data_IF_548481152904
#
_entry.id   IF_548481152904
#
_cell.length_a   1.000
_cell.length_b   1.000
_cell.length_c   1.000
_cell.angle_alpha   90.00
_cell.angle_beta   90.00
_cell.angle_gamma   90.00
#
_symmetry.space_group_name_H-M   'P 1'
#
loop_
_entity.id
_entity.type
_entity.pdbx_description
1 polymer ?
#
# COMPACT_ATOMS: atom_id res chain seq x y z
N UNK A 1 -30.89 -7.39 6.65
CA UNK A 1 -29.60 -7.78 6.75
C UNK A 1 -28.60 -6.84 7.39
N UNK A 2 -28.27 -6.02 6.12
CA UNK A 2 -27.02 -5.29 6.31
C UNK A 2 -27.31 -4.02 7.37
N UNK A 3 -28.50 -3.54 7.52
CA UNK A 3 -29.10 -2.43 8.37
C UNK A 3 -28.73 -3.11 9.89
N UNK A 4 -29.19 -4.67 10.17
CA UNK A 4 -29.04 -4.82 11.47
C UNK A 4 -27.32 -5.20 11.81
N UNK A 5 -26.56 -5.74 10.72
CA UNK A 5 -25.20 -5.77 10.89
C UNK A 5 -24.68 -4.65 11.40
N UNK A 6 -24.91 -3.58 10.88
CA UNK A 6 -24.34 -2.17 11.32
C UNK A 6 -24.72 -1.62 12.46
N UNK A 7 -26.07 -1.88 13.07
CA UNK A 7 -26.76 -1.63 14.37
C UNK A 7 -25.45 -2.66 15.38
N UNK A 8 -25.58 -3.48 15.28
CA UNK A 8 -24.70 -4.67 15.83
C UNK A 8 -23.25 -3.99 16.06
N UNK A 9 -22.64 -3.55 14.93
CA UNK A 9 -21.16 -3.39 15.04
C UNK A 9 -20.99 -1.76 15.33
N UNK A 10 -22.14 -0.71 15.34
CA UNK A 10 -22.08 0.14 16.30
C UNK A 10 -22.33 0.25 17.54
N UNK A 11 -23.00 -0.57 18.49
CA UNK A 11 -22.73 -1.22 19.64
C UNK A 11 -21.58 -1.74 19.87
N UNK A 12 -20.53 -2.48 19.15
CA UNK A 12 -19.62 -2.77 19.54
C UNK A 12 -18.43 -1.48 19.25
N UNK A 13 -18.56 -0.04 18.81
CA UNK A 13 -17.99 0.03 19.14
C UNK A 13 -17.09 0.18 17.27
N UNK A 14 -17.41 -0.92 16.53
CA UNK A 14 -16.93 -1.39 15.34
C UNK A 14 -16.98 -0.32 14.31
N UNK A 15 -16.32 0.29 13.55
CA UNK A 15 -16.62 1.48 12.40
C UNK A 15 -17.21 0.40 11.48
N UNK A 16 -18.44 0.56 10.80
CA UNK A 16 -19.13 -0.31 9.82
C UNK A 16 -18.65 -0.06 8.72
N UNK A 17 -17.69 0.75 8.03
CA UNK A 17 -17.48 0.86 6.51
C UNK A 17 -16.25 0.35 6.53
N UNK A 18 -14.73 0.58 7.36
CA UNK A 18 -13.82 -1.28 7.40
C UNK A 18 -13.87 -1.75 7.62
N UNK A 19 -15.48 -2.36 8.14
CA UNK A 19 -16.15 -3.85 8.40
C UNK A 19 -16.54 -4.44 6.95
N UNK A 20 -17.61 -3.44 6.07
CA UNK A 20 -17.92 -3.78 4.86
C UNK A 20 -16.98 -3.63 4.07
N UNK A 21 -16.07 -2.81 3.84
CA UNK A 21 -15.09 -2.41 3.11
C UNK A 21 -14.32 -3.97 3.20
N UNK A 22 -13.99 -4.57 4.02
CA UNK A 22 -13.16 -5.95 4.20
C UNK A 22 -14.20 -7.51 3.87
N UNK A 23 -15.36 -7.22 4.13
CA UNK A 23 -15.94 -8.20 3.19
C UNK A 23 -16.63 -7.94 2.30
N UNK A 24 -16.42 -6.70 1.41
CA UNK A 24 -16.22 -6.65 0.21
C UNK A 24 -15.75 -7.04 -0.85
N UNK A 25 -14.43 -6.94 -0.51
CA UNK A 25 -12.90 -7.14 -1.13
C UNK A 25 -12.36 -8.64 -0.77
N UNK A 26 -12.13 -9.36 -2.34
CA UNK A 26 -11.07 -10.75 -1.61
C UNK A 26 -9.79 -10.31 -0.77
N UNK A 27 -9.69 -12.04 0.24
CA UNK A 27 -8.34 -11.47 1.02
C UNK A 27 -7.16 -11.22 0.35
N UNK A 28 -7.07 -10.83 -0.78
CA UNK A 28 -5.48 -10.86 -1.27
C UNK A 28 -5.43 -9.48 -1.45
N UNK A 29 -6.76 -8.43 -1.50
CA UNK A 29 -6.82 -6.67 -1.71
C UNK A 29 -6.90 -6.47 -0.29
N UNK A 30 -7.24 -6.81 0.49
CA UNK A 30 -7.39 -6.41 2.13
C UNK A 30 -6.09 -6.86 2.75
N UNK A 31 -5.04 -8.08 2.51
CA UNK A 31 -3.76 -8.24 3.28
C UNK A 31 -3.02 -7.04 2.96
N UNK A 32 -2.64 -6.42 1.58
CA UNK A 32 -1.67 -5.08 1.18
C UNK A 32 -2.41 -4.16 2.47
N UNK A 33 -3.85 -3.82 2.65
CA UNK A 33 -4.32 -2.83 3.29
C UNK A 33 -3.93 -3.13 4.65
N UNK A 34 -4.34 -4.56 5.79
CA UNK A 34 -3.39 -4.72 6.14
C UNK A 34 -2.30 -4.23 7.11
N UNK A 35 -1.48 -4.91 6.18
CA UNK A 35 0.07 -4.83 6.18
C UNK A 35 0.34 -3.50 6.04
N UNK A 36 0.20 -2.61 5.09
CA UNK A 36 0.12 -1.32 4.96
C UNK A 36 -0.60 -0.50 6.65
N UNK A 37 -1.67 -1.31 7.53
CA UNK A 37 -2.53 -0.55 8.44
C UNK A 37 -0.86 -0.98 9.54
N UNK A 38 -0.67 -1.68 9.06
CA UNK A 38 0.37 -2.09 10.67
C UNK A 38 2.02 -1.57 10.56
N UNK A 39 2.18 -1.30 9.17
CA UNK A 39 3.15 -0.86 9.07
C UNK A 39 3.47 0.89 9.66
N UNK A 40 2.28 1.12 9.26
CA UNK A 40 2.00 2.90 9.64
C UNK A 40 1.92 2.62 11.63
N UNK A 41 1.05 1.82 11.57
CA UNK A 41 1.10 1.32 13.46
C UNK A 41 2.80 1.25 13.95
N UNK A 42 3.30 0.73 13.44
CA UNK A 42 5.03 0.35 13.31
C UNK A 42 5.91 1.62 13.35
N UNK A 43 5.65 2.33 12.30
CA UNK A 43 6.89 3.07 12.07
C UNK A 43 5.61 4.68 13.13
N UNK A 44 4.92 4.83 13.06
CA UNK A 44 4.15 5.55 14.42
C UNK A 44 4.81 5.26 15.99
N UNK A 45 4.80 4.02 16.47
CA UNK A 45 4.81 3.46 17.62
C UNK A 45 6.30 4.35 17.80
N UNK A 46 7.30 4.11 16.94
CA UNK A 46 8.62 4.24 17.37
C UNK A 46 9.31 5.17 17.81
N UNK A 47 8.53 6.14 17.95
CA UNK A 47 9.04 7.84 18.33
C UNK A 47 7.92 8.49 19.61
N UNK A 48 9.09 8.61 20.28
CA UNK A 48 8.53 9.41 21.82
C UNK A 48 8.29 11.30 21.65
N UNK A 49 8.76 11.50 20.67
CA UNK A 49 8.41 13.06 19.95
C UNK A 49 7.15 13.23 18.80
N UNK A 50 6.38 13.95 19.28
CA UNK A 50 5.16 14.06 18.64
C UNK A 50 5.82 14.86 17.15
N UNK A 51 6.30 15.33 17.11
CA UNK A 51 6.95 16.14 16.16
C UNK A 51 7.54 15.41 15.02
N UNK A 52 8.27 14.71 15.08
CA UNK A 52 9.06 13.53 14.91
C UNK A 52 8.37 12.67 14.35
N UNK A 53 7.20 12.31 14.62
CA UNK A 53 6.24 11.08 14.03
C UNK A 53 5.13 11.93 13.07
N UNK A 54 4.83 13.30 13.58
CA UNK A 54 3.91 14.20 12.67
C UNK A 54 4.85 14.03 11.16
N UNK A 55 6.19 14.56 11.19
CA UNK A 55 6.58 15.10 10.15
C UNK A 55 7.21 13.37 9.26
N UNK A 56 7.58 12.33 10.35
CA UNK A 56 7.23 11.21 9.51
C UNK A 56 5.75 10.69 8.84
N UNK A 57 4.78 11.03 9.66
CA UNK A 57 3.69 10.66 8.86
C UNK A 57 3.36 11.57 7.36
N UNK A 58 3.44 13.18 7.50
CA UNK A 58 3.50 13.82 5.96
C UNK A 58 4.10 13.39 5.11
N UNK A 59 5.60 12.35 5.92
CA UNK A 59 6.41 12.17 4.63
C UNK A 59 5.56 11.13 3.68
N UNK A 60 5.42 10.03 5.01
CA UNK A 60 4.99 8.87 4.69
C UNK A 60 3.88 9.24 3.40
N UNK A 61 2.85 9.88 3.97
CA UNK A 61 2.13 9.71 2.90
C UNK A 61 2.20 10.40 1.72
N UNK A 62 3.53 11.33 1.34
CA UNK A 62 3.71 11.80 0.27
C UNK A 62 4.65 11.12 -0.55
N UNK A 63 5.05 9.91 -0.39
CA UNK A 63 5.61 8.81 -0.87
C UNK A 63 4.50 8.04 -0.87
N UNK A 64 3.80 7.92 -0.11
CA UNK A 64 2.45 6.92 -0.75
C UNK A 64 1.43 7.76 -1.84
N UNK A 65 1.51 8.88 -1.72
CA UNK A 65 0.71 9.58 -2.69
C UNK A 65 1.36 9.81 -4.61
N UNK A 66 2.76 9.93 -3.93
CA UNK A 66 3.92 9.56 -4.90
C UNK A 66 3.60 8.16 -5.99
N UNK A 67 3.67 6.98 -5.32
CA UNK A 67 3.87 5.63 -5.25
C UNK A 67 2.27 5.36 -6.02
N UNK A 68 1.28 5.72 -5.57
CA UNK A 68 -0.22 5.25 -6.53
C UNK A 68 -0.08 6.49 -7.51
N UNK A 69 -0.03 7.58 -8.08
CA UNK A 69 0.48 8.44 -8.99
C UNK A 69 1.21 7.86 -9.67
N UNK A 70 2.46 7.07 -9.58
CA UNK A 70 3.02 6.16 -10.58
C UNK A 70 2.66 5.28 -10.72
N UNK A 71 1.77 4.46 -10.25
CA UNK A 71 1.04 3.50 -10.37
C UNK A 71 -0.11 3.69 -11.32
N UNK A 72 -0.35 4.82 -10.97
CA UNK A 72 -1.72 4.72 -11.98
C UNK A 72 -1.24 5.34 -13.40
N UNK A 73 0.05 6.10 -13.45
CA UNK A 73 0.55 6.49 -14.70
C UNK A 73 1.28 5.42 -15.47
N UNK A 74 1.65 4.06 -14.72
CA UNK A 74 2.18 3.00 -15.68
C UNK A 74 1.34 2.37 -15.90
N UNK A 75 -0.41 2.31 -15.35
CA UNK A 75 -1.53 1.76 -15.76
C UNK A 75 -1.89 2.35 -17.00
N UNK A 76 -1.77 3.86 -17.69
CA UNK A 76 -1.62 4.12 -18.89
C UNK A 76 -0.57 3.70 -19.18
N UNK A 77 0.48 4.09 -19.27
CA UNK A 77 1.45 3.54 -20.39
C UNK A 77 1.38 1.91 -20.66
N UNK A 78 0.88 1.01 -20.17
CA UNK A 78 0.65 -0.27 -19.87
C UNK A 78 -0.46 -0.13 -21.19
N UNK A 79 -1.91 0.18 -20.65
CA UNK A 79 -2.84 0.23 -22.09
C UNK A 79 -2.31 1.00 -23.68
N UNK A 80 -1.20 1.76 -23.38
CA UNK A 80 -0.71 2.48 -24.66
C UNK A 80 -0.12 1.49 -25.49
N UNK A 81 0.66 0.96 -24.98
CA UNK A 81 1.66 -0.23 -25.34
C UNK A 81 0.94 -1.42 -26.01
N UNK A 82 -0.34 -1.68 -25.16
CA UNK A 82 -1.30 -2.81 -25.59
C UNK A 82 -2.35 -2.24 -26.87
N UNK A 83 -2.48 -1.07 -27.24
CA UNK A 83 -3.31 -0.16 -28.30
C UNK A 83 -2.32 -0.30 -29.52
N UNK A 84 -0.74 0.17 -28.94
CA UNK A 84 0.28 0.07 -29.97
C UNK A 84 0.45 -1.36 -30.44
N UNK A 85 0.16 -2.41 -29.99
CA UNK A 85 0.21 -3.85 -30.32
C UNK A 85 1.76 -4.37 -30.12
N UNK A 86 2.40 -3.86 -29.53
CA UNK A 86 3.89 -4.27 -28.90
C UNK A 86 3.08 -4.80 -27.85
N UNK A 87 3.64 -6.03 -27.69
CA UNK A 87 3.34 -7.46 -27.29
C UNK A 87 4.96 -7.32 -26.57
N UNK A 88 5.16 -6.62 -25.82
CA UNK A 88 6.06 -6.53 -24.65
C UNK A 88 5.29 -7.44 -23.12
N UNK A 89 4.41 -8.46 -23.54
CA UNK A 89 4.65 -9.04 -22.46
C UNK A 89 5.99 -10.22 -22.86
N UNK A 90 6.57 -9.92 -22.17
CA UNK A 90 7.53 -10.53 -21.37
C UNK A 90 6.89 -11.98 -21.25
N UNK A 91 6.81 -12.93 -22.62
CA UNK A 91 6.43 -14.38 -22.86
C UNK A 91 5.64 -14.87 -21.43
N UNK A 92 4.48 -14.93 -21.89
CA UNK A 92 3.66 -15.70 -21.00
C UNK A 92 3.97 -16.87 -20.14
N UNK A 93 4.78 -17.56 -21.10
CA UNK A 93 5.76 -18.69 -20.32
C UNK A 93 6.25 -18.78 -18.79
N UNK A 94 6.67 -17.28 -18.58
CA UNK A 94 7.43 -16.76 -17.29
C UNK A 94 6.37 -16.48 -16.33
N UNK A 95 5.07 -15.94 -16.43
CA UNK A 95 4.00 -15.50 -15.52
C UNK A 95 3.55 -17.13 -15.28
N UNK A 96 3.17 -17.70 -16.28
CA UNK A 96 1.95 -18.92 -15.70
C UNK A 96 2.78 -19.95 -15.57
N UNK A 97 4.51 -19.89 -15.27
CA UNK A 97 5.19 -20.94 -14.68
C UNK A 97 4.89 -21.02 -12.96
N UNK A 98 4.85 -22.13 -12.35
CA UNK A 98 4.62 -22.42 -11.03
C UNK A 98 5.81 -21.40 -9.81
N UNK A 99 6.82 -20.89 -11.14
CA UNK A 99 7.93 -19.99 -10.03
C UNK A 99 7.77 -18.42 -10.53
N UNK A 100 6.37 -18.20 -11.09
CA UNK A 100 5.67 -16.76 -11.12
C UNK A 100 5.31 -16.60 -9.87
N UNK A 101 4.50 -17.24 -8.61
CA UNK A 101 3.99 -16.62 -7.59
C UNK A 101 5.26 -16.40 -6.61
N UNK A 102 5.85 -17.19 -6.61
CA UNK A 102 7.26 -16.35 -5.56
C UNK A 102 8.20 -15.70 -5.64
N UNK A 103 8.27 -15.94 -7.11
CA UNK A 103 9.27 -14.48 -8.12
C UNK A 103 8.72 -12.98 -7.68
N UNK A 104 7.41 -12.88 -7.31
CA UNK A 104 6.55 -11.88 -7.40
C UNK A 104 6.68 -11.42 -6.09
N UNK A 105 6.85 -11.90 -4.84
CA UNK A 105 7.12 -11.75 -3.11
C UNK A 105 8.11 -11.14 -2.97
N UNK A 106 9.24 -11.39 -3.98
CA UNK A 106 10.64 -10.29 -4.06
C UNK A 106 10.29 -9.21 -4.14
N UNK A 107 10.10 -8.63 -5.36
CA UNK A 107 10.15 -7.43 -5.42
C UNK A 107 8.78 -6.58 -4.49
N UNK A 108 7.87 -7.58 -4.21
CA UNK A 108 6.51 -6.76 -3.28
C UNK A 108 7.30 -6.72 -1.84
N UNK A 109 8.12 -7.66 -1.71
CA UNK A 109 8.75 -7.37 0.65
C UNK A 109 9.58 -6.47 -0.06
N UNK A 110 10.60 -6.38 -1.25
CA UNK A 110 11.13 -5.25 -1.43
C UNK A 110 10.97 -3.84 -1.68
N UNK A 111 10.01 -3.36 -2.05
CA UNK A 111 9.41 -1.81 -2.08
C UNK A 111 8.64 -2.04 -0.48
N UNK A 112 8.20 -2.34 -0.37
CA UNK A 112 7.71 -2.12 1.42
C UNK A 112 9.07 -2.00 2.61
N UNK A 113 9.98 -3.03 2.33
CA UNK A 113 11.49 -2.54 3.05
C UNK A 113 11.89 -1.34 2.24
N UNK A 114 11.72 -1.11 1.22
CA UNK A 114 12.36 0.59 0.87
C UNK A 114 11.91 1.45 0.93
N UNK A 115 10.27 1.23 1.15
CA UNK A 115 9.16 2.56 1.65
C UNK A 115 9.60 2.66 2.61
N UNK A 116 9.87 1.40 3.69
CA UNK A 116 10.08 1.69 5.53
C UNK A 116 11.50 2.82 5.49
N UNK A 117 12.54 2.08 4.67
CA UNK A 117 13.81 2.56 5.18
C UNK A 117 13.72 4.20 4.48
N UNK A 118 12.91 4.45 3.72
CA UNK A 118 12.78 5.92 2.91
C UNK A 118 11.73 6.51 4.09
N UNK A 119 10.96 6.15 5.05
CA UNK A 119 10.45 6.80 5.67
C UNK A 119 11.01 7.09 7.33
N UNK A 120 12.16 5.83 7.78
CA UNK A 120 13.05 6.11 8.59
C UNK A 120 14.13 6.72 8.79
N UNK A 121 15.15 7.17 7.04
CA UNK A 121 15.85 7.50 7.12
C UNK A 121 15.76 8.73 7.30
N UNK A 122 16.35 9.61 8.38
CA UNK A 122 16.55 11.22 8.82
C UNK A 122 16.87 11.80 7.83
N UNK A 123 16.19 12.66 7.24
CA UNK A 123 17.20 13.98 6.04
C UNK A 123 17.34 15.21 7.74
N UNK A 124 18.46 14.93 8.45
CA UNK A 124 18.35 16.01 9.18
C UNK A 124 19.05 17.37 8.99
N UNK A 125 18.32 17.81 7.24
CA UNK A 125 17.93 19.09 7.08
C UNK A 125 16.37 19.49 6.43
N UNK A 126 15.85 19.97 7.15
CA UNK A 126 14.70 20.86 6.65
C UNK A 126 14.20 21.60 7.59
N UNK A 127 14.55 22.20 8.94
CA UNK A 127 14.30 22.92 9.98
C UNK A 127 15.90 23.63 10.25
N UNK A 128 16.29 24.94 8.83
CA UNK A 128 16.99 26.04 8.85
C UNK A 128 16.81 26.36 7.85
N UNK A 129 15.48 26.86 7.60
CA UNK A 129 15.48 28.08 6.52
C UNK A 129 14.32 29.04 6.66
#
# INVERSE_FOLDING_TARGET
>A
IGAAIAILLTVFKVPALPFALGMFIPLQLNLPLLVGGAIAWFVSSRSKNKEINEARSEKGTLIASGFIAGGALMGVVSAILKFANVDLAIKSEVWSSTFAEPVSLVPYIGLMAFMIWMILKKKGKQVSE
#
